data_IF_520082002663
#
_entry.id   IF_520082002663
#
_cell.length_a   1.000
_cell.length_b   1.000
_cell.length_c   1.000
_cell.angle_alpha   90.00
_cell.angle_beta   90.00
_cell.angle_gamma   90.00
#
_symmetry.space_group_name_H-M   'P 1'
#
loop_
_entity.id
_entity.type
_entity.pdbx_description
1 polymer ?
#
# COMPACT_ATOMS: atom_id res chain seq x y z
N UNK A 1 -1.39 3.13 -11.47
CA UNK A 1 -0.12 1.67 -12.36
C UNK A 1 -0.84 0.29 -12.96
N UNK A 2 -0.64 -0.18 -13.76
CA UNK A 2 -1.49 -1.14 -14.57
C UNK A 2 -0.12 -1.53 -15.49
N UNK A 3 -0.17 -2.74 -15.46
CA UNK A 3 1.06 -3.45 -16.51
C UNK A 3 -0.16 -4.20 -17.82
N UNK A 4 -1.71 -3.80 -17.94
CA UNK A 4 -2.61 -3.88 -19.07
C UNK A 4 -2.75 -2.60 -19.65
N UNK A 5 -2.14 -2.88 -20.95
CA UNK A 5 -1.89 -1.86 -21.89
C UNK A 5 -3.76 -1.41 -22.24
N UNK A 6 -4.39 -2.07 -22.82
CA UNK A 6 -5.76 -1.67 -22.97
C UNK A 6 -6.65 -0.98 -21.45
N UNK A 7 -6.06 -1.17 -20.31
CA UNK A 7 -6.79 -0.39 -19.34
C UNK A 7 -5.80 0.91 -19.33
N UNK A 8 -4.53 1.05 -19.58
CA UNK A 8 -3.86 2.18 -19.53
C UNK A 8 -4.49 3.12 -20.77
N UNK A 9 -4.05 2.47 -22.11
CA UNK A 9 -5.30 3.33 -22.81
C UNK A 9 -6.52 3.77 -23.13
N UNK A 10 -7.37 2.94 -22.03
CA UNK A 10 -8.65 3.28 -21.80
C UNK A 10 -9.21 4.65 -21.24
N UNK A 11 -7.96 4.47 -20.07
CA UNK A 11 -8.13 5.71 -18.90
C UNK A 11 -7.45 6.87 -19.12
N UNK A 12 -6.28 6.87 -20.15
CA UNK A 12 -5.65 7.92 -20.69
C UNK A 12 -7.04 8.25 -21.90
N UNK A 13 -8.05 7.81 -22.28
CA UNK A 13 -8.91 8.81 -22.86
C UNK A 13 -9.62 9.36 -22.18
N UNK A 14 -9.99 9.67 -20.96
CA UNK A 14 -10.64 10.55 -20.57
C UNK A 14 -9.45 11.74 -19.93
N UNK A 15 -8.36 11.57 -19.90
CA UNK A 15 -7.32 12.69 -19.44
C UNK A 15 -5.83 12.49 -19.52
N UNK A 16 -5.17 13.36 -19.32
CA UNK A 16 -3.90 13.05 -19.45
C UNK A 16 -3.17 12.92 -18.46
N UNK A 17 -2.28 11.95 -18.47
CA UNK A 17 -1.28 11.87 -17.44
C UNK A 17 0.10 11.98 -17.21
N UNK A 18 0.56 12.55 -16.19
CA UNK A 18 1.74 12.93 -15.75
C UNK A 18 2.37 11.73 -15.64
N UNK A 19 3.54 11.21 -16.24
CA UNK A 19 4.26 10.38 -16.01
C UNK A 19 5.04 10.77 -14.25
N UNK A 20 4.53 9.61 -12.99
CA UNK A 20 4.91 9.52 -12.33
C UNK A 20 5.35 7.93 -11.17
N UNK A 21 6.70 8.21 -11.03
CA UNK A 21 7.05 6.61 -10.32
C UNK A 21 7.41 7.01 -8.93
N UNK A 22 6.37 6.31 -8.18
CA UNK A 22 6.21 6.70 -6.83
C UNK A 22 7.52 5.94 -6.01
N UNK A 23 8.13 6.47 -5.39
CA UNK A 23 9.33 6.23 -4.51
C UNK A 23 9.31 6.51 -2.82
N UNK A 24 9.19 5.54 -1.96
CA UNK A 24 9.00 5.79 -0.53
C UNK A 24 10.34 5.47 -0.04
N UNK A 25 10.00 6.38 0.94
CA UNK A 25 11.51 6.77 2.13
C UNK A 25 10.97 6.26 3.49
N UNK A 26 11.79 5.63 4.15
CA UNK A 26 11.91 5.18 5.58
C UNK A 26 12.81 5.37 6.50
N UNK A 27 12.47 6.39 7.65
CA UNK A 27 13.20 6.85 9.01
C UNK A 27 13.27 5.71 9.75
N UNK A 28 14.25 5.49 10.30
CA UNK A 28 14.67 4.66 11.26
C UNK A 28 16.11 3.99 11.88
N UNK A 29 16.06 3.85 13.04
CA UNK A 29 17.56 4.26 13.28
C UNK A 29 18.35 5.13 13.03
N UNK A 30 17.98 6.27 12.84
CA UNK A 30 18.04 7.84 12.68
C UNK A 30 19.28 7.89 10.96
N UNK A 31 18.53 7.26 10.67
CA UNK A 31 18.84 6.98 9.43
C UNK A 31 17.63 6.97 8.16
N UNK A 32 18.13 6.95 6.82
CA UNK A 32 16.78 7.36 6.34
C UNK A 32 16.69 5.95 5.11
N UNK A 33 16.33 5.31 4.63
CA UNK A 33 16.40 4.37 3.78
C UNK A 33 14.88 3.79 2.64
N UNK A 34 15.77 3.75 1.72
CA UNK A 34 14.70 3.69 0.48
C UNK A 34 13.53 1.97 0.85
N UNK A 35 12.06 2.39 0.21
CA UNK A 35 11.32 1.38 0.77
C UNK A 35 11.25 1.20 -0.92
N UNK A 36 10.50 -0.22 -1.70
CA UNK A 36 10.19 -1.68 -0.66
C UNK A 36 12.12 -1.62 -0.73
N UNK A 37 12.33 -2.67 0.33
CA UNK A 37 13.52 -3.19 1.09
C UNK A 37 14.37 -4.14 -0.82
N UNK A 38 15.75 -3.20 -0.87
CA UNK A 38 16.13 -3.64 -1.88
C UNK A 38 17.68 -3.56 -1.48
N UNK A 39 18.92 -3.99 -2.48
CA UNK A 39 19.92 -3.95 -2.44
C UNK A 39 20.97 -2.91 -1.72
N UNK A 40 20.28 -1.91 -1.99
CA UNK A 40 20.76 -0.10 -1.64
C UNK A 40 20.41 -0.38 0.05
N UNK A 41 19.12 -0.47 0.06
CA UNK A 41 18.40 -0.35 1.84
C UNK A 41 19.29 -1.77 2.50
N UNK A 42 19.97 -2.78 2.01
CA UNK A 42 20.27 -4.07 2.69
C UNK A 42 21.50 -3.27 2.96
N UNK A 43 22.29 -3.12 2.03
CA UNK A 43 23.91 -2.61 2.13
C UNK A 43 23.80 -1.39 3.16
N UNK A 44 23.04 -0.80 3.08
CA UNK A 44 23.48 0.26 4.18
C UNK A 44 22.86 -0.21 5.86
N UNK A 45 21.36 -0.69 5.85
CA UNK A 45 21.40 -1.26 7.14
C UNK A 45 22.49 -1.93 8.09
N UNK A 46 22.83 -3.00 7.20
CA UNK A 46 23.83 -3.56 7.58
C UNK A 46 25.47 -2.90 7.28
N UNK A 47 25.91 -2.26 6.65
CA UNK A 47 26.53 -1.75 6.41
C UNK A 47 27.62 -2.38 5.84
N UNK A 48 27.05 -3.01 4.59
CA UNK A 48 27.89 -4.08 3.98
C UNK A 48 27.97 -3.49 2.31
N UNK A 49 28.61 -4.37 2.05
CA UNK A 49 29.09 -4.13 0.39
C UNK A 49 28.09 -5.43 -0.75
N UNK A 50 27.40 -5.67 -0.30
CA UNK A 50 27.28 -6.81 -1.16
C UNK A 50 26.83 -6.67 -2.43
N UNK A 51 26.93 -7.66 -3.18
CA UNK A 51 26.10 -7.94 -4.74
C UNK A 51 25.03 -8.81 -4.78
N UNK A 52 23.94 -8.87 -5.25
CA UNK A 52 23.16 -8.84 -5.48
C UNK A 52 23.02 -10.65 -4.92
N UNK A 53 24.15 -11.84 -5.45
CA UNK A 53 23.85 -12.85 -5.13
C UNK A 53 24.36 -13.03 -3.45
N UNK A 54 25.11 -12.41 -3.10
CA UNK A 54 25.90 -12.24 -1.75
C UNK A 54 24.62 -11.60 -0.57
N UNK A 55 23.96 -10.52 -1.39
CA UNK A 55 22.45 -9.76 -0.27
C UNK A 55 21.56 -11.47 0.01
N UNK A 56 21.49 -12.06 -1.19
CA UNK A 56 20.30 -13.12 -1.72
C UNK A 56 20.78 -14.03 0.00
N UNK A 57 22.06 -14.62 -0.20
CA UNK A 57 22.72 -15.22 0.51
C UNK A 57 22.79 -15.22 1.79
N UNK A 58 23.00 -13.86 2.35
CA UNK A 58 22.94 -13.29 3.66
C UNK A 58 21.60 -13.05 4.09
N UNK A 59 20.96 -13.22 3.58
CA UNK A 59 19.03 -12.43 4.10
C UNK A 59 19.01 -13.81 4.65
N UNK A 60 19.13 -15.25 3.70
CA UNK A 60 19.04 -16.53 3.83
C UNK A 60 19.71 -17.50 4.59
N UNK A 61 20.88 -16.21 5.39
CA UNK A 61 21.25 -16.91 6.48
C UNK A 61 20.59 -16.43 7.86
N UNK A 62 19.88 -15.59 7.74
CA UNK A 62 19.48 -14.71 8.89
C UNK A 62 18.31 -14.61 9.13
N UNK A 63 17.19 -14.93 7.97
CA UNK A 63 15.52 -15.49 8.18
C UNK A 63 15.14 -16.56 8.62
N UNK A 64 14.50 -16.69 10.01
CA UNK A 64 14.25 -17.72 10.23
C UNK A 64 13.20 -19.02 8.95
N UNK A 65 14.00 -19.97 9.20
CA UNK A 65 13.77 -21.03 8.25
C UNK A 65 12.83 -22.01 9.38
N UNK A 66 12.52 -21.91 10.60
CA UNK A 66 11.69 -23.13 11.20
C UNK A 66 10.35 -22.80 10.73
N UNK A 67 9.61 -21.73 9.73
CA UNK A 67 8.37 -21.11 9.36
C UNK A 67 8.44 -22.00 8.44
N UNK A 68 7.86 -22.82 8.59
CA UNK A 68 7.46 -23.41 6.51
C UNK A 68 5.72 -22.48 6.27
N UNK A 69 5.30 -22.49 7.00
CA UNK A 69 3.49 -21.81 6.36
C UNK A 69 3.54 -20.64 7.36
N UNK A 70 4.05 -19.40 6.88
CA UNK A 70 3.67 -18.45 7.80
C UNK A 70 2.08 -18.17 7.55
N UNK A 71 1.54 -17.93 9.00
CA UNK A 71 0.14 -17.59 9.25
C UNK A 71 -0.18 -16.13 9.38
N UNK A 72 1.10 -15.02 10.14
CA UNK A 72 0.75 -14.32 10.54
C UNK A 72 1.67 -13.08 9.87
N UNK A 73 1.57 -12.27 10.26
CA UNK A 73 2.26 -11.06 9.71
C UNK A 73 4.12 -10.95 10.14
N UNK A 74 4.03 -10.70 10.99
CA UNK A 74 5.33 -11.60 11.76
C UNK A 74 5.82 -12.57 11.54
N UNK A 75 5.32 -13.61 11.09
CA UNK A 75 6.11 -15.19 10.68
C UNK A 75 6.39 -15.06 9.50
N UNK A 76 5.39 -14.21 8.24
CA UNK A 76 6.22 -13.98 7.14
C UNK A 76 7.14 -12.71 6.82
N UNK A 77 6.92 -12.32 8.09
CA UNK A 77 8.46 -11.28 8.17
C UNK A 77 9.26 -11.62 8.43
N UNK A 78 9.27 -12.37 9.40
CA UNK A 78 11.08 -13.53 9.78
C UNK A 78 11.55 -14.23 9.08
N UNK A 79 10.17 -14.72 8.23
CA UNK A 79 10.16 -16.12 7.30
C UNK A 79 11.18 -15.32 6.04
N UNK A 80 10.84 -13.82 5.98
CA UNK A 80 11.28 -13.03 4.13
C UNK A 80 12.32 -12.67 4.68
N UNK A 81 12.47 -11.93 5.73
CA UNK A 81 13.90 -10.50 5.78
C UNK A 81 14.19 -11.21 7.21
N UNK A 82 14.18 -11.99 8.13
CA UNK A 82 14.94 -12.18 9.25
C UNK A 82 14.29 -11.04 10.25
N UNK A 83 14.62 -11.14 11.93
CA UNK A 83 14.49 -10.35 13.13
C UNK A 83 14.86 -8.99 12.96
N UNK A 84 16.03 -8.39 12.29
CA UNK A 84 16.61 -7.18 12.14
C UNK A 84 15.94 -6.44 11.08
N UNK A 85 15.45 -6.72 10.13
CA UNK A 85 14.69 -5.65 9.29
C UNK A 85 13.35 -6.02 9.45
N UNK A 86 12.64 -7.12 10.05
CA UNK A 86 11.26 -7.04 10.73
C UNK A 86 10.98 -5.64 11.73
N UNK A 87 12.14 -6.10 12.97
CA UNK A 87 11.77 -5.16 13.76
C UNK A 87 12.21 -2.84 13.49
N UNK A 88 13.02 -3.53 12.47
CA UNK A 88 13.18 -2.14 11.93
C UNK A 88 12.42 -1.16 11.38
N UNK A 89 11.36 -2.26 10.64
CA UNK A 89 10.61 -1.70 9.28
C UNK A 89 9.41 -1.49 9.27
N UNK A 90 8.75 -2.95 10.20
CA UNK A 90 7.50 -3.60 9.89
C UNK A 90 6.82 -3.75 11.11
N UNK A 91 7.35 -3.94 12.42
CA UNK A 91 6.95 -4.43 13.97
C UNK A 91 6.41 -3.14 14.02
N UNK A 92 6.34 -2.40 14.46
CA UNK A 92 6.05 -1.23 15.17
C UNK A 92 4.91 -0.21 14.04
N UNK A 93 5.52 -0.38 12.38
CA UNK A 93 4.66 0.40 11.85
C UNK A 93 3.35 -0.30 11.79
N UNK A 94 3.26 -1.86 11.73
CA UNK A 94 2.28 -2.33 11.46
C UNK A 94 1.40 -2.18 12.77
N UNK A 95 2.29 -2.45 14.09
CA UNK A 95 1.21 -1.52 15.49
C UNK A 95 0.47 -0.26 15.46
N UNK A 96 1.28 0.39 14.70
CA UNK A 96 0.77 1.78 14.34
C UNK A 96 -0.59 1.91 13.63
N UNK A 97 0.06 1.02 12.61
CA UNK A 97 -1.31 0.98 11.22
C UNK A 97 -2.74 0.04 11.73
N UNK A 98 -2.46 -1.10 12.13
CA UNK A 98 -3.51 -1.92 12.41
C UNK A 98 -4.19 -1.95 14.05
N UNK A 99 -3.07 -0.96 15.09
CA UNK A 99 -3.80 -0.88 16.43
C UNK A 99 -3.87 -2.40 17.15
N UNK A 100 -3.10 -3.41 16.60
CA UNK A 100 -3.11 -4.78 16.78
C UNK A 100 -1.69 -5.08 16.90
N UNK A 101 -1.12 -6.60 17.74
CA UNK A 101 0.22 -7.07 17.51
C UNK A 101 0.40 -7.98 16.28
N UNK A 102 1.59 -7.79 15.44
CA UNK A 102 1.86 -8.34 14.31
C UNK A 102 1.58 -9.83 14.22
N UNK A 103 1.95 -10.34 15.57
CA UNK A 103 1.01 -11.77 15.04
C UNK A 103 -0.67 -12.34 14.87
N UNK A 104 -1.30 -10.78 15.19
CA UNK A 104 -2.36 -11.11 15.05
C UNK A 104 -3.04 -10.71 13.78
N UNK A 105 -2.43 -10.71 12.92
CA UNK A 105 -2.50 -9.85 11.76
C UNK A 105 -2.28 -10.94 10.69
N UNK A 106 -3.15 -11.12 9.83
CA UNK A 106 -3.00 -12.55 8.71
C UNK A 106 -1.80 -12.31 7.75
N UNK A 107 -0.95 -13.14 7.72
CA UNK A 107 0.17 -12.83 6.52
C UNK A 107 -0.10 -12.36 5.11
N UNK A 108 -1.01 -12.40 4.45
CA UNK A 108 -1.99 -11.91 3.35
C UNK A 108 -1.20 -10.62 3.60
N UNK A 109 -1.27 -9.70 4.54
CA UNK A 109 -1.55 -8.48 4.87
C UNK A 109 0.09 -7.84 4.01
N UNK A 110 1.17 -8.63 4.69
CA UNK A 110 2.44 -8.48 4.26
C UNK A 110 2.70 -9.03 3.08
N UNK A 111 2.08 -9.75 1.87
CA UNK A 111 2.78 -10.56 0.79
C UNK A 111 2.67 -9.59 0.16
N UNK A 112 2.43 -8.23 -0.34
CA UNK A 112 2.65 -7.50 -1.13
C UNK A 112 3.98 -6.67 -1.10
N UNK A 113 4.62 -6.71 0.10
CA UNK A 113 5.92 -6.26 -0.19
C UNK A 113 6.89 -6.73 -0.59
N UNK A 114 7.54 -6.43 -1.66
CA UNK A 114 8.63 -6.59 -2.51
C UNK A 114 9.77 -6.86 -2.08
N UNK A 115 10.74 -7.83 -1.63
CA UNK A 115 11.95 -7.71 -1.43
C UNK A 115 12.47 -7.76 -2.97
N UNK A 116 13.99 -7.01 -2.49
CA UNK A 116 14.73 -7.07 -4.38
C UNK A 116 16.02 -7.15 -4.04
N UNK A 117 16.96 -7.82 -4.74
CA UNK A 117 18.15 -7.89 -4.96
C UNK A 117 18.93 -7.10 -5.86
N UNK A 118 18.69 -5.81 -6.36
CA UNK A 118 19.44 -4.65 -6.99
C UNK A 118 18.71 -3.41 -6.68
N UNK A 119 19.22 -2.78 -7.20
CA UNK A 119 19.17 -1.24 -6.82
C UNK A 119 17.91 -0.72 -7.06
N UNK A 120 16.61 -1.08 -7.90
CA UNK A 120 15.37 -0.87 -7.99
C UNK A 120 14.59 -0.17 -6.44
N UNK A 121 14.56 1.40 -6.41
CA UNK A 121 13.70 1.79 -5.95
C UNK A 121 12.27 2.06 -5.98
N UNK A 122 11.39 1.77 -7.35
CA UNK A 122 10.16 2.01 -7.55
C UNK A 122 8.90 1.29 -7.05
N UNK A 123 8.16 2.27 -6.03
CA UNK A 123 7.33 1.08 -5.67
C UNK A 123 6.48 0.06 -5.94
N UNK A 124 6.43 0.87 -6.82
CA UNK A 124 5.72 -0.22 -7.88
C UNK A 124 6.28 -0.54 -9.40
N UNK A 125 6.23 -1.95 -9.80
CA UNK A 125 7.03 -2.81 -10.69
C UNK A 125 6.43 -2.52 -12.53
N UNK A 126 4.82 -2.26 -12.34
CA UNK A 126 4.08 -1.77 -13.68
C UNK A 126 4.39 -0.84 -14.68
N UNK A 127 4.15 -1.30 -15.72
CA UNK A 127 5.04 -0.68 -16.79
C UNK A 127 4.44 1.09 -17.05
N UNK A 128 3.14 1.00 -16.75
CA UNK A 128 2.54 1.68 -17.47
C UNK A 128 2.21 3.07 -15.65
N UNK A 129 2.57 3.99 -15.84
CA UNK A 129 2.51 4.80 -13.84
C UNK A 129 2.02 6.11 -14.17
N UNK A 130 1.17 6.88 -13.50
CA UNK A 130 1.23 8.52 -13.27
C UNK A 130 0.07 8.48 -12.40
N UNK A 131 -0.50 10.03 -12.72
CA UNK A 131 -0.80 10.49 -12.10
C UNK A 131 -2.07 11.53 -12.79
N UNK A 132 -3.60 11.63 -13.28
CA UNK A 132 -4.00 12.42 -13.61
C UNK A 132 -4.22 13.98 -13.89
N UNK A 133 -3.49 14.76 -14.98
CA UNK A 133 -3.24 16.50 -14.49
C UNK A 133 -3.88 16.89 -13.83
N UNK A 134 -5.19 16.43 -14.24
CA UNK A 134 -6.74 17.03 -13.49
C UNK A 134 -7.13 16.77 -12.39
N UNK A 135 -6.61 15.55 -11.35
CA UNK A 135 -7.41 14.96 -10.56
C UNK A 135 -8.24 13.95 -11.02
N UNK A 136 -8.77 12.92 -10.13
CA UNK A 136 -9.23 11.72 -10.54
C UNK A 136 -11.15 12.33 -10.89
N UNK A 137 -11.36 13.39 -10.28
CA UNK A 137 -12.69 13.36 -10.45
C UNK A 137 -13.45 13.76 -11.81
N UNK A 138 -12.54 14.47 -12.84
CA UNK A 138 -12.86 14.66 -14.47
C UNK A 138 -12.90 13.51 -15.20
N UNK A 139 -11.93 12.54 -14.61
CA UNK A 139 -12.30 10.79 -15.61
C UNK A 139 -13.34 10.40 -15.09
N UNK A 140 -13.96 10.54 -13.56
CA UNK A 140 -15.50 10.08 -13.30
C UNK A 140 -16.30 10.41 -14.06
N UNK A 141 -16.66 12.24 -14.15
CA UNK A 141 -17.12 12.72 -14.57
C UNK A 141 -17.70 11.89 -16.51
N UNK A 142 -16.65 11.72 -17.13
CA UNK A 142 -16.54 11.74 -18.37
C UNK A 142 -17.12 10.41 -18.27
N UNK A 143 -16.43 9.39 -17.63
CA UNK A 143 -16.95 7.84 -17.63
C UNK A 143 -18.41 7.68 -17.62
N UNK A 144 -19.29 8.42 -17.01
CA UNK A 144 -20.85 8.66 -16.06
C UNK A 144 -21.46 9.49 -17.23
N UNK A 145 -20.66 10.50 -18.40
CA UNK A 145 -21.39 11.34 -19.15
C UNK A 145 -21.82 10.39 -20.48
N UNK A 146 -22.76 9.60 -20.48
CA UNK A 146 -23.55 8.72 -21.11
C UNK A 146 -25.22 8.75 -21.09
N UNK A 147 -25.60 8.65 -22.28
CA UNK A 147 -27.15 9.08 -22.30
C UNK A 147 -28.19 8.24 -21.37
N UNK A 148 -27.38 6.64 -21.55
CA UNK A 148 -27.87 5.36 -20.67
C UNK A 148 -27.57 5.53 -19.35
N UNK A 149 -26.63 6.19 -18.63
CA UNK A 149 -26.54 6.35 -17.38
C UNK A 149 -27.45 7.58 -16.64
N UNK A 150 -27.70 7.75 -15.87
CA UNK A 150 -28.73 8.74 -14.75
C UNK A 150 -27.90 8.30 -13.27
N UNK A 151 -26.93 9.09 -13.07
CA UNK A 151 -26.67 9.64 -12.07
C UNK A 151 -27.70 9.82 -10.96
N UNK A 152 -27.55 9.59 -9.73
CA UNK A 152 -28.19 9.96 -8.31
C UNK A 152 -26.89 10.34 -7.14
N UNK A 153 -26.72 11.73 -7.22
CA UNK A 153 -25.69 11.64 -6.25
C UNK A 153 -27.14 12.14 -4.55
N UNK A 154 -25.95 12.42 -3.11
CA UNK A 154 -26.67 11.95 -2.46
C UNK A 154 -27.96 11.34 -1.74
N UNK A 155 -27.59 9.86 -2.56
CA UNK A 155 -28.81 9.03 -2.21
C UNK A 155 -27.97 7.55 -1.28
N UNK A 156 -28.88 7.40 -1.03
CA UNK A 156 -28.41 5.62 -0.08
C UNK A 156 -29.16 4.70 -0.80
N UNK A 157 -28.75 3.92 -1.58
CA UNK A 157 -29.72 1.98 -2.12
C UNK A 157 -30.37 1.87 -1.13
N UNK A 158 -31.75 1.87 -1.36
CA UNK A 158 -33.11 1.13 -0.69
C UNK A 158 -33.20 -0.53 -1.32
N UNK A 159 -32.69 -1.55 -0.38
CA UNK A 159 -33.10 -2.45 -0.59
C UNK A 159 -34.44 -2.99 -1.08
N UNK A 160 -34.89 -2.36 -0.97
CA UNK A 160 -36.84 -2.56 -1.10
C UNK A 160 -37.08 -2.47 -2.32
N UNK A 161 -36.02 -1.48 -3.11
CA UNK A 161 -36.15 -1.58 -4.91
C UNK A 161 -34.99 -2.32 -5.54
N UNK A 162 -34.60 -2.90 -5.05
CA UNK A 162 -34.07 -4.29 -5.73
C UNK A 162 -34.90 -5.08 -6.49
N UNK A 163 -36.38 -5.33 -6.51
CA UNK A 163 -37.05 -5.47 -7.86
C UNK A 163 -37.18 -4.90 -8.90
N UNK A 164 -37.23 -3.58 -8.53
CA UNK A 164 -37.03 -2.67 -9.98
C UNK A 164 -35.47 -2.49 -10.96
N UNK A 165 -35.07 -3.28 -10.47
CA UNK A 165 -33.57 -3.36 -11.45
C UNK A 165 -33.54 -4.87 -11.92
N UNK A 166 -33.17 -5.43 -13.20
CA UNK A 166 -32.45 -6.76 -13.55
C UNK A 166 -31.31 -7.18 -12.61
N UNK A 167 -30.42 -6.37 -12.48
CA UNK A 167 -29.06 -6.38 -11.75
C UNK A 167 -28.59 -5.35 -11.05
N UNK A 168 -28.09 -5.36 -9.86
CA UNK A 168 -27.44 -4.79 -8.64
C UNK A 168 -26.35 -5.15 -8.94
N UNK A 169 -25.29 -4.02 -8.70
CA UNK A 169 -23.65 -4.22 -8.17
C UNK A 169 -23.31 -3.60 -6.88
N UNK A 170 -23.82 -3.61 -5.76
CA UNK A 170 -23.48 -2.58 -4.48
C UNK A 170 -22.08 -3.01 -4.04
N UNK A 171 -21.78 -1.54 -4.07
CA UNK A 171 -20.54 -1.26 -3.55
C UNK A 171 -20.34 -0.87 -2.46
N UNK A 172 -21.27 -0.89 -1.88
CA UNK A 172 -20.84 -0.53 -0.43
C UNK A 172 -20.69 -0.94 0.96
N UNK A 173 -20.56 -0.78 1.95
CA UNK A 173 -19.93 -2.19 3.67
C UNK A 173 -20.88 -2.89 2.98
N UNK A 174 -20.60 -4.13 3.60
CA UNK A 174 -21.18 -5.63 3.30
C UNK A 174 -21.72 -5.66 4.25
N UNK A 175 -21.20 -5.80 5.50
CA UNK A 175 -21.67 -5.96 6.87
C UNK A 175 -23.19 -4.81 7.06
N UNK A 176 -23.03 -3.84 6.25
CA UNK A 176 -24.22 -2.84 5.97
C UNK A 176 -25.30 -3.73 5.24
N UNK A 177 -25.07 -4.12 4.39
CA UNK A 177 -25.77 -4.49 3.26
C UNK A 177 -26.88 -6.05 4.32
N UNK A 178 -25.89 -6.35 5.01
CA UNK A 178 -27.00 -7.26 5.99
C UNK A 178 -27.81 -6.69 7.50
N UNK A 179 -27.41 -5.35 7.38
CA UNK A 179 -27.90 -4.36 8.87
C UNK A 179 -27.38 -5.25 9.72
N UNK A 180 -25.84 -5.63 9.29
CA UNK A 180 -25.18 -5.83 10.82
C UNK A 180 -25.44 -7.30 11.31
N UNK A 181 -26.56 -7.65 11.02
CA UNK A 181 -27.14 -8.97 12.07
C UNK A 181 -26.38 -9.96 12.14
N UNK A 182 -24.59 -10.05 11.62
CA UNK A 182 -23.22 -10.62 11.74
C UNK A 182 -22.46 -9.99 12.54
N UNK A 183 -22.69 -8.77 12.91
CA UNK A 183 -21.51 -8.10 14.01
C UNK A 183 -21.39 -7.04 12.51
N UNK A 184 -20.18 -6.21 13.22
CA UNK A 184 -19.43 -5.07 12.18
C UNK A 184 -18.18 -5.69 11.81
N UNK A 185 -17.97 -5.62 10.19
CA UNK A 185 -16.26 -5.74 9.83
C UNK A 185 -15.36 -4.68 10.74
N UNK A 186 -14.24 -5.22 10.80
CA UNK A 186 -12.85 -4.46 11.46
C UNK A 186 -12.60 -3.96 10.18
N UNK A 187 -12.61 -2.24 10.55
CA UNK A 187 -11.29 -1.88 9.76
C UNK A 187 -10.94 -0.69 10.61
N UNK A 188 -9.56 0.30 10.10
CA UNK A 188 -8.82 1.08 10.53
C UNK A 188 -9.34 2.62 10.59
N UNK A 189 -9.91 3.53 11.18
CA UNK A 189 -9.68 4.92 10.60
C UNK A 189 -8.31 5.44 10.39
N UNK A 190 -8.42 6.32 9.67
CA UNK A 190 -7.24 6.90 9.95
C UNK A 190 -7.21 8.57 9.68
N UNK A 191 -6.45 9.40 10.56
CA UNK A 191 -6.36 10.51 10.42
C UNK A 191 -5.72 11.20 10.48
N UNK A 192 -5.97 12.46 8.80
CA UNK A 192 -5.08 13.28 8.56
C UNK A 192 -5.10 14.63 9.08
N UNK A 193 -3.76 14.82 9.50
CA UNK A 193 -3.54 16.03 10.34
C UNK A 193 -2.31 17.23 8.83
N UNK A 194 -2.88 17.87 7.79
CA UNK A 194 -2.35 18.39 6.96
C UNK A 194 -1.44 20.16 7.74
N UNK A 195 -0.89 19.84 7.05
CA UNK A 195 0.42 21.17 7.62
C UNK A 195 0.93 21.26 5.77
N UNK A 196 1.18 23.18 6.19
CA UNK A 196 2.12 23.35 5.16
C UNK A 196 3.14 23.91 5.46
N UNK A 197 4.36 23.93 4.49
CA UNK A 197 5.83 24.27 4.96
C UNK A 197 6.11 24.79 3.68
N UNK A 198 7.34 25.78 3.85
CA UNK A 198 7.76 26.34 3.09
C UNK A 198 8.90 25.28 1.83
N UNK A 199 9.07 25.47 0.52
CA UNK A 199 9.90 24.81 -0.27
C UNK A 199 9.56 23.30 -0.12
N UNK A 200 10.81 22.54 -0.40
CA UNK A 200 10.76 20.92 -0.20
C UNK A 200 10.88 20.58 1.23
N UNK A 201 9.92 20.56 2.39
CA UNK A 201 9.91 20.27 3.32
C UNK A 201 10.36 18.75 3.57
N UNK A 202 10.20 17.81 3.01
CA UNK A 202 10.60 16.34 2.93
C UNK A 202 11.66 15.93 2.41
N UNK A 203 11.75 16.27 1.24
CA UNK A 203 12.30 15.79 0.19
C UNK A 203 12.30 14.49 -0.67
N UNK A 204 10.95 14.26 -0.37
CA UNK A 204 10.44 13.16 -1.25
C UNK A 204 8.62 13.10 -1.17
N UNK A 205 8.50 12.55 -1.96
CA UNK A 205 6.95 12.35 -1.93
C UNK A 205 6.31 11.70 -0.84
N UNK A 206 6.75 10.48 -0.27
CA UNK A 206 6.25 9.87 0.72
C UNK A 206 7.20 9.24 2.06
N UNK A 207 7.25 9.84 3.04
CA UNK A 207 8.09 9.79 4.28
C UNK A 207 7.29 8.50 5.03
N UNK A 208 8.03 7.40 4.95
CA UNK A 208 7.36 6.36 6.09
C UNK A 208 8.34 6.62 7.67
N UNK A 209 7.29 6.47 8.77
CA UNK A 209 8.08 6.69 10.17
C UNK A 209 7.17 5.17 10.85
N UNK A 210 8.21 3.86 10.83
CA UNK A 210 8.23 2.50 11.82
C UNK A 210 8.33 3.22 12.91
N UNK A 211 9.09 3.79 13.79
CA UNK A 211 9.09 3.94 15.12
C UNK A 211 7.62 4.56 15.82
N UNK A 212 7.54 3.75 17.01
CA UNK A 212 6.37 4.14 17.66
C UNK A 212 6.63 5.30 18.61
N UNK A 213 7.47 5.98 18.47
CA UNK A 213 8.42 7.24 19.24
C UNK A 213 7.54 8.51 18.50
N UNK A 214 7.16 8.13 17.35
CA UNK A 214 6.69 9.24 16.11
C UNK A 214 5.22 8.73 16.49
N UNK A 215 4.54 9.76 16.49
CA UNK A 215 2.58 9.65 16.37
C UNK A 215 1.95 8.94 15.09
N UNK A 216 2.26 9.05 14.13
CA UNK A 216 2.16 9.15 12.14
C UNK A 216 2.85 8.18 11.78
N UNK A 217 2.29 7.67 10.82
CA UNK A 217 3.09 6.51 10.31
C UNK A 217 3.60 6.99 8.97
N UNK A 218 3.10 8.52 8.26
CA UNK A 218 3.39 8.84 7.21
C UNK A 218 4.21 10.49 7.44
#
# INVERSE_FOLDING_TARGET
HTDNEDVWNYVSSFTNFKPYVARVKCTTKDQIFSLPINLHTINQFFNKTFSPKEAEVFLDSIRDKTIESPKSFEELALQSVGKELYEAFFKEYAIKQWGINPRDIPASVLSRLPLRFNYDDNYFRHAYQGIPEEGYTPIFEKLLNHKSIKLHMGVSFNKASIEKFDHVFYTGPIDGWFNYEHGHLGYRTLDFMPEVHKGDYQGCAVMSYPSSNIPYTR
#
